data_IF_661552070434
#
_entry.id   IF_661552070434
#
_cell.length_a   1.000
_cell.length_b   1.000
_cell.length_c   1.000
_cell.angle_alpha   90.00
_cell.angle_beta   90.00
_cell.angle_gamma   90.00
#
_symmetry.space_group_name_H-M   'P 1'
#
loop_
_entity.id
_entity.type
_entity.pdbx_description
1 polymer ?
#
# COMPACT_ATOMS: atom_id res chain seq x y z
N UNK A 1 31.91 8.52 -5.76
CA UNK A 1 30.53 8.16 -5.85
C UNK A 1 29.89 7.78 -7.28
N UNK A 2 29.88 7.39 -8.16
CA UNK A 2 29.23 7.24 -9.55
C UNK A 2 28.17 7.92 -9.28
N UNK A 3 28.10 8.67 -10.79
CA UNK A 3 27.10 9.71 -10.87
C UNK A 3 25.64 9.18 -11.45
N UNK A 4 26.04 7.95 -11.67
CA UNK A 4 24.79 7.02 -12.08
C UNK A 4 24.09 6.86 -10.86
N UNK A 5 24.80 6.05 -9.48
CA UNK A 5 24.59 6.16 -8.13
C UNK A 5 23.87 6.72 -7.24
N UNK A 6 24.03 8.38 -7.57
CA UNK A 6 23.55 9.92 -7.49
C UNK A 6 22.12 9.65 -8.18
N UNK A 7 21.99 9.03 -9.43
CA UNK A 7 20.12 9.56 -10.03
C UNK A 7 19.93 8.40 -9.26
N UNK A 8 20.19 7.21 -9.25
CA UNK A 8 19.43 6.10 -8.53
C UNK A 8 18.88 6.06 -7.27
N UNK A 9 19.96 6.92 -6.48
CA UNK A 9 19.32 7.12 -4.70
C UNK A 9 18.71 8.49 -5.08
N UNK A 10 18.61 9.19 -6.09
CA UNK A 10 17.78 10.27 -5.86
C UNK A 10 16.41 10.54 -5.27
N UNK A 11 15.22 9.47 -6.09
CA UNK A 11 14.31 9.10 -5.53
C UNK A 11 14.38 8.93 -4.15
N UNK A 12 14.99 8.50 -3.53
CA UNK A 12 15.10 7.60 -2.41
C UNK A 12 14.78 8.46 -1.23
N UNK A 13 15.88 9.43 -1.40
CA UNK A 13 16.42 10.67 -0.87
C UNK A 13 15.43 11.80 -0.77
N UNK A 14 14.99 12.29 -2.34
CA UNK A 14 13.89 13.27 -2.09
C UNK A 14 13.10 13.79 -1.24
N UNK A 15 12.88 15.06 -0.95
CA UNK A 15 11.67 15.34 -0.37
C UNK A 15 10.11 15.35 -1.19
N UNK A 16 9.24 14.70 -1.08
CA UNK A 16 8.09 14.70 -1.84
C UNK A 16 7.09 16.25 -1.36
N UNK A 17 6.94 16.96 -2.46
CA UNK A 17 6.15 18.07 -2.38
C UNK A 17 4.92 18.09 -2.66
N UNK A 18 3.86 17.35 -2.33
CA UNK A 18 2.64 17.28 -2.42
C UNK A 18 1.36 17.86 -1.60
N UNK A 19 0.15 17.78 -1.83
CA UNK A 19 -0.84 18.36 -1.63
C UNK A 19 -1.62 17.35 -0.58
N UNK A 20 -2.02 17.44 0.41
CA UNK A 20 -3.31 16.92 1.34
C UNK A 20 -4.40 15.59 0.04
N UNK A 21 -4.24 16.53 -0.53
CA UNK A 21 -5.91 15.97 -1.71
C UNK A 21 -4.76 15.03 -2.85
N UNK A 22 -3.52 15.88 -2.74
CA UNK A 22 -2.68 14.05 -3.80
C UNK A 22 -2.27 13.04 -2.90
N UNK A 23 -2.11 13.15 -1.98
CA UNK A 23 -1.85 12.31 -0.45
C UNK A 23 -3.18 11.50 -0.53
N UNK A 24 -4.51 11.69 -0.57
CA UNK A 24 -5.94 11.45 -0.03
C UNK A 24 -5.83 10.23 -1.04
N UNK A 25 -5.97 10.58 -2.67
CA UNK A 25 -5.97 10.01 -4.15
C UNK A 25 -4.82 9.32 -3.76
N UNK A 26 -3.73 9.26 -3.71
CA UNK A 26 -2.69 8.16 -3.64
C UNK A 26 -2.75 7.21 -3.08
N UNK A 27 -3.61 7.29 -1.36
CA UNK A 27 -3.56 6.34 -0.75
C UNK A 27 -5.13 5.47 -1.15
N UNK A 28 -5.95 6.18 -2.04
CA UNK A 28 -7.28 5.43 -2.68
C UNK A 28 -6.97 4.68 -3.52
N UNK A 29 -5.91 4.96 -4.18
CA UNK A 29 -5.35 4.18 -5.68
C UNK A 29 -4.57 2.90 -5.15
N UNK A 30 -3.88 2.82 -4.23
CA UNK A 30 -2.45 2.28 -3.79
C UNK A 30 -3.10 0.86 -3.48
N UNK A 31 -4.61 0.50 -2.99
CA UNK A 31 -5.13 -0.87 -2.57
C UNK A 31 -5.53 -1.43 -4.22
N UNK A 32 -5.94 -0.10 -4.92
CA UNK A 32 -6.50 -0.90 -6.42
C UNK A 32 -5.27 -1.43 -7.08
N UNK A 33 -4.55 -0.69 -6.98
CA UNK A 33 -2.76 -1.16 -7.41
C UNK A 33 -1.81 -2.17 -7.12
N UNK A 34 -2.15 -2.55 -5.52
CA UNK A 34 -1.55 -3.63 -4.63
C UNK A 34 -2.29 -4.70 -5.26
N UNK A 35 -3.62 -4.83 -4.79
CA UNK A 35 -4.67 -5.91 -5.42
C UNK A 35 -4.25 -6.33 -6.75
N UNK A 36 -3.93 -5.46 -7.49
CA UNK A 36 -3.95 -5.99 -9.54
C UNK A 36 -3.01 -6.87 -9.49
N UNK A 37 -1.20 -6.58 -8.56
CA UNK A 37 0.14 -7.03 -8.23
C UNK A 37 -0.40 -8.71 -7.81
N UNK A 38 -1.35 -8.43 -6.72
CA UNK A 38 -1.68 -9.89 -6.15
C UNK A 38 -2.78 -10.98 -6.50
N UNK A 39 -3.60 -10.37 -7.60
CA UNK A 39 -4.27 -10.66 -8.54
C UNK A 39 -3.78 -11.46 -9.75
N UNK A 40 -2.91 -10.84 -10.35
CA UNK A 40 -2.20 -11.23 -11.35
C UNK A 40 -1.42 -12.80 -10.55
N UNK A 41 -0.85 -12.96 -9.68
CA UNK A 41 0.14 -13.73 -9.01
C UNK A 41 -0.58 -15.20 -8.50
N UNK A 42 -1.66 -14.99 -8.58
CA UNK A 42 -3.24 -15.58 -8.18
C UNK A 42 -3.36 -15.95 -9.39
N UNK A 43 -3.84 -15.51 -10.47
CA UNK A 43 -4.49 -16.03 -11.78
C UNK A 43 -3.42 -17.07 -12.51
N UNK A 44 -1.98 -16.61 -11.83
CA UNK A 44 -1.05 -17.49 -12.43
C UNK A 44 -0.70 -18.87 -11.54
N UNK A 45 -0.90 -18.86 -10.36
CA UNK A 45 -1.51 -19.69 -9.45
C UNK A 45 -2.55 -20.84 -10.22
N UNK A 46 -3.60 -19.99 -10.19
CA UNK A 46 -5.07 -21.52 -10.66
C UNK A 46 -4.91 -21.67 -11.59
N UNK A 47 -4.21 -21.49 -12.99
CA UNK A 47 -4.17 -21.81 -14.11
C UNK A 47 -3.29 -23.37 -13.93
N UNK A 48 -2.64 -23.83 -13.27
CA UNK A 48 -2.12 -25.23 -13.15
C UNK A 48 -3.34 -25.58 -12.54
N UNK A 49 -5.14 -25.53 -11.91
CA UNK A 49 -5.78 -26.32 -11.59
C UNK A 49 -6.77 -26.33 -12.10
N UNK A 50 -6.94 -27.35 -12.89
CA UNK A 50 -7.58 -27.54 -14.31
C UNK A 50 -9.11 -28.04 -13.05
N UNK A 51 -10.47 -27.32 -13.28
CA UNK A 51 -11.76 -27.64 -13.37
C UNK A 51 -12.66 -26.80 -12.81
N UNK A 52 -13.67 -26.12 -13.59
CA UNK A 52 -14.61 -25.54 -13.22
C UNK A 52 -15.84 -26.39 -12.72
N UNK A 53 -16.12 -25.71 -11.86
CA UNK A 53 -17.25 -26.59 -10.97
C UNK A 53 -18.35 -25.32 -10.11
N UNK A 54 -19.30 -25.75 -9.99
CA UNK A 54 -20.45 -25.00 -9.21
C UNK A 54 -20.38 -24.32 -7.57
N UNK A 55 -18.79 -25.18 -7.44
CA UNK A 55 -18.31 -24.95 -6.08
C UNK A 55 -17.77 -23.69 -5.80
N UNK A 56 -17.23 -23.22 -7.24
CA UNK A 56 -16.41 -21.89 -7.53
C UNK A 56 -17.21 -20.98 -7.47
N UNK A 57 -18.61 -20.86 -7.83
CA UNK A 57 -19.58 -19.71 -7.37
C UNK A 57 -19.65 -19.37 -5.96
N UNK A 58 -19.99 -20.76 -4.91
CA UNK A 58 -20.19 -20.19 -4.13
C UNK A 58 -18.44 -20.01 -2.90
N UNK A 59 -17.18 -20.35 -3.53
CA UNK A 59 -16.10 -19.40 -3.16
C UNK A 59 -16.14 -18.53 -3.84
N UNK A 60 -16.78 -17.80 -4.77
CA UNK A 60 -15.79 -16.68 -4.96
C UNK A 60 -17.37 -15.69 -4.53
N UNK A 61 -18.48 -16.14 -3.86
CA UNK A 61 -19.66 -15.61 -2.80
C UNK A 61 -18.46 -15.16 -1.74
N UNK A 62 -17.93 -15.94 -0.97
CA UNK A 62 -17.67 -16.21 0.18
C UNK A 62 -16.24 -15.07 0.12
N UNK A 63 -15.58 -14.98 -0.89
CA UNK A 63 -14.26 -14.92 -1.48
C UNK A 63 -14.45 -13.03 -1.46
N UNK A 64 -15.92 -12.78 -1.86
CA UNK A 64 -16.77 -11.58 -2.22
C UNK A 64 -16.90 -10.99 -0.59
N UNK A 65 -17.45 -11.70 0.41
CA UNK A 65 -17.59 -10.94 1.65
C UNK A 65 -16.08 -10.85 2.51
N UNK A 66 -15.28 -11.77 2.13
CA UNK A 66 -13.74 -11.73 3.17
C UNK A 66 -13.18 -10.40 2.30
N UNK A 67 -13.46 -9.90 1.18
CA UNK A 67 -12.67 -9.06 0.81
C UNK A 67 -13.26 -7.34 1.03
N UNK A 68 -14.68 -7.99 1.23
CA UNK A 68 -15.61 -6.40 1.74
C UNK A 68 -14.61 -6.44 3.59
N UNK A 69 -14.87 -7.26 3.97
CA UNK A 69 -14.61 -6.74 5.53
C UNK A 69 -12.64 -6.39 5.30
N UNK A 70 -12.17 -7.09 4.51
CA UNK A 70 -10.87 -6.37 4.10
C UNK A 70 -11.06 -5.03 4.14
N UNK A 71 -11.84 -4.68 2.95
CA UNK A 71 -11.91 -3.23 2.77
C UNK A 71 -11.83 -2.45 3.61
N UNK A 72 -13.18 -2.89 4.92
CA UNK A 72 -13.37 -1.67 5.56
C UNK A 72 -12.18 -1.87 7.34
N UNK A 73 -11.41 -3.14 7.21
CA UNK A 73 -10.06 -3.39 8.30
C UNK A 73 -9.39 -2.02 7.24
N UNK A 74 -8.84 -2.68 6.16
CA UNK A 74 -8.00 -1.43 5.73
C UNK A 74 -8.76 0.08 5.87
N UNK A 75 -9.61 0.30 5.38
CA UNK A 75 -9.90 1.98 5.64
C UNK A 75 -9.87 2.78 7.06
N UNK A 76 -10.33 1.54 8.21
CA UNK A 76 -10.27 1.82 9.72
C UNK A 76 -8.81 2.33 10.27
N UNK A 77 -8.00 1.17 9.87
CA UNK A 77 -6.94 0.92 9.96
C UNK A 77 -5.82 1.26 9.48
N UNK A 78 -5.47 0.63 8.20
CA UNK A 78 -4.66 1.35 6.92
C UNK A 78 -4.65 2.58 6.77
N UNK A 79 -5.56 3.07 6.04
CA UNK A 79 -5.75 4.61 5.47
C UNK A 79 -5.85 5.72 6.14
N UNK A 80 -7.01 5.82 6.97
CA UNK A 80 -7.17 6.68 8.58
C UNK A 80 -5.62 7.10 8.91
N UNK A 81 -5.29 6.27 9.50
CA UNK A 81 -3.90 6.02 10.47
C UNK A 81 -2.60 7.24 9.30
N UNK A 82 -2.70 6.37 8.25
CA UNK A 82 -1.88 6.26 7.06
C UNK A 82 -2.20 7.88 6.88
N UNK A 83 -3.03 8.28 6.39
CA UNK A 83 -3.35 10.05 5.97
C UNK A 83 -3.07 10.61 6.92
N UNK A 84 -3.53 10.53 8.14
CA UNK A 84 -3.10 11.39 9.61
C UNK A 84 -1.67 11.59 9.54
N UNK A 85 -0.83 10.63 9.02
CA UNK A 85 0.72 10.41 9.47
C UNK A 85 1.39 11.06 8.41
N UNK A 86 1.02 10.99 6.94
CA UNK A 86 1.30 11.58 5.92
C UNK A 86 1.43 12.88 6.19
N UNK A 87 0.07 13.37 6.50
CA UNK A 87 -0.64 15.15 6.69
C UNK A 87 0.65 15.59 7.72
N UNK A 88 0.92 14.59 8.76
CA UNK A 88 2.14 15.74 9.80
C UNK A 88 3.12 14.83 9.29
N UNK A 89 3.29 14.28 8.71
CA UNK A 89 5.07 14.25 7.84
C UNK A 89 4.94 15.44 7.07
N UNK A 90 3.87 16.14 6.27
CA UNK A 90 4.24 17.25 5.21
C UNK A 90 4.72 18.07 5.91
N UNK A 91 3.43 18.66 7.17
CA UNK A 91 3.59 19.32 8.13
C UNK A 91 5.59 19.38 8.51
N UNK A 92 6.12 18.97 9.13
CA UNK A 92 7.06 18.80 9.69
C UNK A 92 8.08 18.01 8.60
N UNK A 93 7.88 18.56 7.09
CA UNK A 93 8.64 18.62 5.86
C UNK A 93 9.39 17.32 5.69
N UNK A 94 8.98 15.82 6.52
CA UNK A 94 9.81 14.80 6.52
C UNK A 94 8.86 13.69 5.96
N UNK A 95 8.23 14.00 4.84
CA UNK A 95 7.93 12.94 3.49
C UNK A 95 8.75 12.60 2.65
N UNK A 96 9.61 11.86 3.26
CA UNK A 96 10.68 10.79 2.37
C UNK A 96 9.96 9.28 2.13
N UNK A 97 10.71 8.48 1.65
CA UNK A 97 10.80 7.23 1.27
C UNK A 97 10.85 6.39 2.18
N UNK A 98 12.05 6.70 3.48
CA UNK A 98 12.12 5.83 4.40
C UNK A 98 10.99 6.14 5.64
N UNK A 99 10.45 7.48 5.59
CA UNK A 99 9.11 7.76 6.48
C UNK A 99 8.31 7.00 5.67
N UNK A 100 7.90 6.85 4.71
CA UNK A 100 6.80 6.51 4.22
C UNK A 100 6.75 4.86 4.34
N UNK A 101 7.95 4.41 3.59
CA UNK A 101 8.08 2.36 4.34
C UNK A 101 7.91 2.55 5.70
N UNK A 102 8.16 3.13 6.55
CA UNK A 102 7.91 3.25 8.15
C UNK A 102 6.57 3.10 8.20
N UNK A 103 6.14 4.21 8.16
CA UNK A 103 4.82 3.90 8.60
C UNK A 103 3.91 3.37 8.76
N UNK A 104 4.08 2.95 7.06
CA UNK A 104 3.13 2.33 5.80
C UNK A 104 3.22 0.43 6.47
N UNK A 105 4.47 0.41 6.61
CA UNK A 105 4.58 -1.10 7.29
C UNK A 105 4.51 -1.25 8.84
N UNK A 106 4.10 0.12 9.80
CA UNK A 106 3.69 -0.15 10.87
C UNK A 106 2.40 -0.15 10.88
N UNK A 107 1.36 0.46 9.98
CA UNK A 107 0.10 0.43 9.45
C UNK A 107 -0.60 -1.05 9.08
N UNK A 108 0.24 -1.30 7.94
CA UNK A 108 -0.24 -2.52 7.06
C UNK A 108 0.70 -3.57 7.85
N UNK A 109 1.15 -3.90 8.77
CA UNK A 109 1.91 -5.08 9.39
C UNK A 109 1.34 -4.84 10.99
N UNK A 110 2.06 -3.95 11.91
CA UNK A 110 1.60 -4.09 13.06
C UNK A 110 0.26 -3.99 13.71
N UNK A 111 -0.53 -3.19 13.23
CA UNK A 111 -1.82 -3.07 13.42
C UNK A 111 -2.79 -3.81 13.34
N UNK A 112 -2.56 -4.61 12.04
CA UNK A 112 -3.49 -5.64 11.82
C UNK A 112 -2.66 -6.68 12.50
N UNK A 113 -1.73 -7.11 12.63
CA UNK A 113 -1.03 -8.48 13.57
C UNK A 113 -1.68 -8.14 15.18
N UNK A 114 -1.38 -6.91 15.91
CA UNK A 114 -1.73 -6.60 17.26
C UNK A 114 -3.20 -7.12 17.30
N UNK A 115 -4.10 -6.70 16.49
CA UNK A 115 -5.25 -7.18 16.90
C UNK A 115 -5.75 -8.43 16.38
N UNK A 116 -5.29 -9.38 15.45
CA UNK A 116 -5.31 -10.78 15.75
C UNK A 116 -4.78 -11.35 16.93
N UNK A 117 -3.10 -10.93 17.23
CA UNK A 117 -2.77 -11.24 18.80
C UNK A 117 -4.02 -11.13 19.53
N UNK A 118 -4.40 -9.93 19.71
CA UNK A 118 -5.85 -9.49 20.69
C UNK A 118 -6.98 -10.38 20.55
N UNK A 119 -7.38 -10.50 19.64
CA UNK A 119 -8.35 -11.66 19.64
C UNK A 119 -8.10 -13.02 19.65
N UNK A 120 -6.75 -14.04 19.39
CA UNK A 120 -6.18 -14.70 19.65
C UNK A 120 -5.55 -15.21 21.11
N UNK A 121 -5.96 -14.52 21.72
CA UNK A 121 -5.50 -14.43 23.05
C UNK A 121 -7.19 -15.62 23.74
N UNK A 122 -8.12 -15.74 22.72
CA UNK A 122 -9.29 -16.95 22.87
C UNK A 122 -8.89 -18.00 21.86
N UNK A 123 -8.07 -18.25 20.53
CA UNK A 123 -8.05 -19.02 19.62
C UNK A 123 -7.13 -19.27 19.03
N UNK A 124 -6.66 -20.27 19.13
CA UNK A 124 -4.95 -20.91 19.18
C UNK A 124 -4.54 -20.16 17.68
N UNK A 125 -3.81 -20.23 17.79
CA UNK A 125 -2.64 -19.78 16.23
C UNK A 125 -3.30 -19.30 15.03
N UNK A 126 -2.62 -17.60 14.97
CA UNK A 126 -2.50 -17.37 13.51
C UNK A 126 -1.49 -18.41 12.63
N UNK A 127 -1.55 -18.31 11.80
CA UNK A 127 -0.48 -19.67 10.92
C UNK A 127 0.19 -18.67 10.39
N UNK A 128 1.82 -18.73 10.61
CA UNK A 128 2.74 -18.06 9.86
C UNK A 128 2.60 -17.83 8.66
N UNK A 129 1.77 -18.42 7.58
CA UNK A 129 1.63 -18.40 6.17
C UNK A 129 0.54 -17.11 6.38
N UNK A 130 -0.18 -16.62 7.25
CA UNK A 130 -0.89 -15.47 6.91
C UNK A 130 -0.01 -14.22 6.95
N UNK A 131 0.77 -14.34 8.62
CA UNK A 131 1.36 -13.25 8.19
C UNK A 131 2.63 -12.96 7.68
N UNK A 132 3.14 -14.10 7.01
CA UNK A 132 4.18 -13.63 5.41
C UNK A 132 3.12 -13.42 4.24
N UNK A 133 2.16 -13.50 4.00
CA UNK A 133 1.15 -12.91 3.27
C UNK A 133 0.75 -11.48 3.38
N UNK A 134 0.48 -11.04 4.98
CA UNK A 134 0.84 -9.75 5.49
C UNK A 134 2.05 -8.82 5.37
N UNK A 135 2.97 -9.74 5.73
CA UNK A 135 4.15 -8.92 5.12
C UNK A 135 4.72 -8.79 3.57
N UNK A 136 4.29 -9.42 2.71
CA UNK A 136 3.97 -9.09 1.32
C UNK A 136 3.24 -8.05 0.79
N UNK A 137 2.01 -7.92 1.48
CA UNK A 137 0.88 -6.94 1.25
C UNK A 137 1.06 -5.68 1.40
N UNK A 138 1.28 -5.74 2.88
CA UNK A 138 2.34 -4.37 3.66
C UNK A 138 3.86 -3.68 2.68
N UNK A 139 4.07 -4.79 2.51
CA UNK A 139 5.77 -4.25 1.35
C UNK A 139 5.12 -3.88 0.02
N UNK A 140 4.46 -4.69 -0.71
CA UNK A 140 3.97 -4.28 -1.90
C UNK A 140 2.89 -2.64 -1.88
N UNK A 141 1.95 -2.68 -0.94
CA UNK A 141 1.11 -1.81 -0.28
C UNK A 141 2.07 0.07 -0.36
N UNK A 142 3.37 -0.17 0.70
CA UNK A 142 3.67 0.81 0.91
C UNK A 142 5.05 1.20 -0.07
N UNK A 143 5.56 0.12 -1.10
CA UNK A 143 6.12 0.82 -2.24
C UNK A 143 5.37 1.08 -3.28
N UNK A 144 4.17 0.79 -3.31
CA UNK A 144 2.90 1.47 -4.35
C UNK A 144 2.60 2.62 -4.11
N UNK A 145 2.59 3.02 -2.75
CA UNK A 145 1.78 4.24 -2.63
C UNK A 145 3.35 5.56 -2.36
N UNK A 146 4.29 4.89 -2.33
CA UNK A 146 5.62 5.85 -2.65
C UNK A 146 5.81 5.90 -4.29
N UNK A 147 5.65 4.98 -4.84
CA UNK A 147 5.30 5.42 -6.38
C UNK A 147 4.39 6.42 -6.77
N UNK A 148 3.19 5.82 -5.84
CA UNK A 148 2.17 7.32 -6.49
C UNK A 148 2.46 8.47 -6.18
N UNK A 149 2.81 8.64 -5.26
CA UNK A 149 3.36 10.06 -4.49
C UNK A 149 4.52 10.70 -5.20
N UNK A 150 5.50 9.62 -5.33
CA UNK A 150 6.95 10.17 -6.42
C UNK A 150 6.52 10.74 -7.88
N UNK A 151 5.35 10.00 -8.76
CA UNK A 151 4.63 10.31 -9.98
C UNK A 151 3.80 11.50 -9.98
N UNK A 152 3.06 11.48 -8.90
CA UNK A 152 2.53 12.90 -8.73
C UNK A 152 3.44 14.35 -8.14
N UNK A 153 4.45 14.09 -7.66
CA UNK A 153 5.31 15.14 -6.97
C UNK A 153 5.87 15.69 -8.48
N UNK A 154 6.41 14.77 -9.01
CA UNK A 154 7.26 14.87 -10.66
C UNK A 154 5.96 15.34 -11.49
N UNK A 155 4.98 15.19 -11.34
CA UNK A 155 4.05 15.70 -12.57
C UNK A 155 4.08 17.36 -12.14
N UNK A 156 4.08 17.64 -10.44
CA UNK A 156 3.48 19.11 -10.45
C UNK A 156 4.48 19.65 -10.92
N UNK A 157 5.85 19.43 -10.79
CA UNK A 157 7.10 19.65 -11.03
C UNK A 157 6.88 20.22 -12.48
N UNK A 158 6.61 19.37 -13.09
CA UNK A 158 6.89 19.12 -14.59
C UNK A 158 5.99 20.19 -14.79
N UNK A 159 4.40 20.59 -14.60
CA UNK A 159 3.27 21.41 -14.71
C UNK A 159 3.82 23.31 -13.88
N UNK A 160 4.52 23.14 -13.14
CA UNK A 160 4.71 24.17 -13.08
C UNK A 160 5.86 24.72 -13.60
N UNK A 161 6.77 24.07 -14.21
CA UNK A 161 7.65 24.83 -14.71
C UNK A 161 7.13 25.27 -16.65
N UNK A 162 6.03 24.71 -17.00
CA UNK A 162 4.98 24.97 -18.19
C UNK A 162 4.45 26.16 -17.86
N UNK A 163 4.21 27.14 -16.61
CA UNK A 163 3.54 28.41 -16.40
C UNK A 163 4.43 29.30 -17.02
N UNK A 164 4.44 29.92 -18.05
CA UNK A 164 5.30 31.39 -19.12
C UNK A 164 5.66 32.08 -18.07
N UNK A 165 6.86 33.07 -17.84
CA UNK A 165 7.09 34.11 -17.56
C UNK A 165 6.60 34.66 -17.96
N UNK A 166 5.60 35.67 -17.38
CA UNK A 166 4.97 37.07 -17.83
C UNK A 166 6.03 37.62 -18.44
#
# INVERSE_FOLDING_TARGET
MKPILQRLAQPLTQKLIVSKAQIWRCLIQTPLYACTVIYLLEIVSFTFYSNFSKEIFEVLSEMFFVALIIAVIYFILVFLPTYFFQVLLLRYQALHFFSIIAYTFLFTMIVPSLIIILNTAQINIIPLRFFVILCFFSLTFAVTNWILLLRTANKSKTCSKLKFPN
#
